data_IF_337610060787
#
_entry.id   IF_337610060787
#
_cell.length_a   1.000
_cell.length_b   1.000
_cell.length_c   1.000
_cell.angle_alpha   90.00
_cell.angle_beta   90.00
_cell.angle_gamma   90.00
#
_symmetry.space_group_name_H-M   'P 1'
#
loop_
_entity.id
_entity.type
_entity.pdbx_description
1 polymer ?
#
# COMPACT_ATOMS: atom_id res chain seq x y z
N UNK A 1 -31.87 54.76 31.11
CA UNK A 1 -31.29 55.45 31.99
C UNK A 1 -29.54 55.05 31.65
N UNK A 2 -28.63 55.88 30.65
CA UNK A 2 -27.93 56.21 31.20
C UNK A 2 -26.51 55.85 31.27
N UNK A 3 -25.54 55.81 30.59
CA UNK A 3 -24.50 56.37 30.36
C UNK A 3 -23.35 55.43 31.24
N UNK A 4 -21.52 55.39 30.56
CA UNK A 4 -20.68 56.58 29.54
C UNK A 4 -19.88 55.40 29.15
N UNK A 5 -19.25 55.60 27.60
CA UNK A 5 -18.52 56.55 26.88
C UNK A 5 -16.81 56.59 28.33
N UNK A 6 -16.18 56.47 27.23
CA UNK A 6 -14.95 57.15 27.37
C UNK A 6 -13.99 55.76 26.88
N UNK A 7 -12.98 55.85 25.63
CA UNK A 7 -12.89 57.06 25.12
C UNK A 7 -11.12 57.67 25.21
N UNK A 8 -9.94 57.17 24.62
CA UNK A 8 -9.13 58.50 24.45
C UNK A 8 -8.37 57.84 23.34
N UNK A 9 -8.61 58.73 22.53
CA UNK A 9 -7.17 59.32 20.90
C UNK A 9 -5.83 59.31 21.42
N UNK A 10 -4.92 59.67 20.84
CA UNK A 10 -3.87 60.39 20.37
C UNK A 10 -2.47 59.91 21.10
N UNK A 11 -1.65 60.17 20.56
CA UNK A 11 -0.84 61.18 19.71
C UNK A 11 0.34 60.51 18.75
N UNK A 12 0.17 60.99 17.50
CA UNK A 12 1.75 60.89 16.41
C UNK A 12 2.21 61.55 17.57
N UNK A 13 4.13 61.30 17.54
CA UNK A 13 4.57 62.43 17.12
C UNK A 13 5.46 61.85 16.12
N UNK A 14 5.88 62.61 15.28
CA UNK A 14 7.18 62.33 14.43
C UNK A 14 8.27 63.10 14.98
N UNK A 15 9.74 62.29 14.47
CA UNK A 15 11.11 63.35 14.70
C UNK A 15 12.04 62.61 13.59
N UNK A 16 12.07 63.58 12.36
CA UNK A 16 13.12 63.50 11.26
C UNK A 16 14.08 63.55 12.30
N UNK A 17 15.42 63.26 11.59
CA UNK A 17 16.74 64.01 11.54
C UNK A 17 17.85 63.07 11.15
N UNK A 18 17.98 63.57 9.68
CA UNK A 18 19.13 64.38 8.76
C UNK A 18 20.57 63.68 9.63
N UNK A 19 21.43 62.99 8.76
CA UNK A 19 22.69 62.97 8.88
C UNK A 19 23.57 62.32 7.98
N UNK A 20 23.65 62.68 6.78
CA UNK A 20 24.38 62.93 5.74
C UNK A 20 26.19 62.53 5.75
N UNK A 21 26.87 61.71 5.03
CA UNK A 21 28.19 61.48 4.45
C UNK A 21 29.13 60.59 4.93
N UNK A 22 29.80 59.49 4.75
CA UNK A 22 31.09 59.94 3.84
C UNK A 22 31.31 58.29 3.10
N UNK A 23 31.74 58.59 1.99
CA UNK A 23 31.80 58.45 1.01
C UNK A 23 33.49 57.55 0.97
N UNK A 24 33.83 56.72 1.24
CA UNK A 24 35.15 55.70 0.63
C UNK A 24 35.26 54.79 -0.56
N UNK A 25 35.30 55.13 -1.65
CA UNK A 25 35.86 54.50 -2.57
C UNK A 25 37.84 53.73 -2.31
N UNK A 26 37.44 52.78 -2.46
CA UNK A 26 39.07 51.88 -2.81
C UNK A 26 38.42 50.66 -3.76
N UNK A 27 39.24 51.24 -4.87
CA UNK A 27 39.20 50.26 -5.93
C UNK A 27 40.81 49.41 -5.70
N UNK A 28 40.84 47.95 -5.66
CA UNK A 28 41.93 47.74 -6.24
C UNK A 28 41.25 46.30 -7.35
N UNK A 29 41.98 46.22 -8.43
CA UNK A 29 42.28 45.97 -9.59
C UNK A 29 42.73 44.25 -9.56
N UNK A 30 42.47 43.80 -9.94
CA UNK A 30 43.21 42.16 -11.12
C UNK A 30 43.97 41.73 -9.81
N UNK A 31 44.12 40.09 -10.26
CA UNK A 31 44.55 39.53 -10.38
C UNK A 31 43.59 38.25 -11.45
N UNK A 32 43.70 38.00 -12.42
CA UNK A 32 43.74 37.09 -13.11
C UNK A 32 44.45 35.39 -12.75
N UNK A 33 43.88 34.63 -12.14
CA UNK A 33 44.01 33.35 -12.06
C UNK A 33 43.41 32.26 -12.90
N UNK A 34 43.58 32.00 -13.56
CA UNK A 34 42.61 30.85 -14.61
C UNK A 34 43.08 29.28 -13.74
N UNK A 35 41.95 29.47 -12.28
CA UNK A 35 41.67 28.05 -11.82
C UNK A 35 39.99 27.55 -13.10
N UNK A 36 40.50 26.71 -13.89
CA UNK A 36 39.66 25.87 -14.03
C UNK A 36 39.07 24.74 -12.56
N UNK A 37 38.41 25.44 -12.01
CA UNK A 37 37.64 24.76 -10.91
C UNK A 37 36.16 24.10 -11.60
N UNK A 38 36.27 23.20 -12.29
CA UNK A 38 35.19 21.61 -12.79
C UNK A 38 34.15 22.14 -11.29
N UNK A 39 33.36 22.95 -11.33
CA UNK A 39 32.35 22.99 -10.44
C UNK A 39 31.70 21.29 -10.80
N UNK A 40 32.18 20.43 -9.87
CA UNK A 40 31.30 19.34 -9.53
C UNK A 40 30.01 20.01 -9.06
N UNK A 41 29.36 20.00 -9.57
CA UNK A 41 27.67 20.37 -9.76
C UNK A 41 27.29 18.84 -9.13
N UNK A 42 27.98 18.79 -8.20
CA UNK A 42 27.09 17.30 -7.31
C UNK A 42 25.85 17.84 -7.07
N UNK A 43 25.04 17.51 -7.59
CA UNK A 43 23.10 17.12 -7.39
C UNK A 43 23.24 16.49 -6.75
N UNK A 44 23.15 16.56 -5.73
CA UNK A 44 22.83 15.60 -4.38
C UNK A 44 21.39 16.39 -4.04
N UNK A 45 20.41 15.62 -5.33
CA UNK A 45 18.88 15.48 -4.89
C UNK A 45 18.97 13.93 -4.35
N UNK A 46 19.09 14.17 -3.43
CA UNK A 46 18.80 12.54 -2.58
C UNK A 46 17.47 12.16 -3.36
N UNK A 47 17.77 11.10 -4.58
CA UNK A 47 16.93 10.84 -4.88
C UNK A 47 15.62 10.10 -4.34
N UNK A 48 14.35 10.69 -3.77
CA UNK A 48 14.00 9.99 -3.16
C UNK A 48 12.97 9.00 -3.60
N UNK A 49 12.73 7.86 -4.12
CA UNK A 49 11.77 7.05 -4.35
C UNK A 49 10.54 7.14 -3.66
N UNK A 50 9.79 7.48 -4.19
CA UNK A 50 8.45 7.64 -3.59
C UNK A 50 7.35 6.39 -4.15
N UNK A 51 6.96 5.58 -2.56
CA UNK A 51 6.13 4.54 -3.06
C UNK A 51 4.88 4.67 -2.71
N UNK A 52 3.65 4.26 -3.64
CA UNK A 52 2.24 4.47 -2.47
C UNK A 52 1.56 3.53 -3.13
N UNK A 53 0.38 2.96 -2.42
CA UNK A 53 -0.56 2.29 -2.76
C UNK A 53 -0.62 0.75 -1.87
N UNK A 54 -1.39 -0.78 -2.18
CA UNK A 54 -1.55 -1.85 -1.88
C UNK A 54 -0.87 -1.87 0.11
N UNK A 55 -1.94 -1.99 0.65
CA UNK A 55 -1.09 -2.34 2.15
C UNK A 55 -0.87 -3.90 2.03
N UNK A 56 -1.49 -4.54 1.27
CA UNK A 56 -1.04 -6.19 1.33
C UNK A 56 0.44 -6.51 0.56
N UNK A 57 0.90 -5.33 -0.39
CA UNK A 57 2.30 -5.25 -0.65
C UNK A 57 3.11 -4.73 0.01
N UNK A 58 2.87 -3.82 0.80
CA UNK A 58 3.51 -3.13 1.40
C UNK A 58 4.78 -3.55 2.97
N UNK A 59 4.40 -4.99 2.93
CA UNK A 59 5.48 -5.50 4.17
C UNK A 59 6.29 -5.59 3.57
N UNK A 60 6.51 -6.24 2.50
CA UNK A 60 7.29 -6.81 1.36
C UNK A 60 8.04 -5.66 0.88
N UNK A 61 7.28 -4.92 0.58
CA UNK A 61 8.14 -3.30 -0.61
C UNK A 61 9.10 -2.53 0.79
N UNK A 62 8.68 -2.51 1.83
CA UNK A 62 9.31 -2.06 2.96
C UNK A 62 10.56 -2.84 3.18
N UNK A 63 10.66 -4.16 3.68
CA UNK A 63 11.70 -5.12 3.68
C UNK A 63 12.77 -5.22 2.84
N UNK A 64 12.30 -5.23 1.62
CA UNK A 64 13.22 -4.87 0.29
C UNK A 64 13.82 -3.22 0.31
N UNK A 65 13.04 -2.71 0.49
CA UNK A 65 13.02 -1.04 0.84
C UNK A 65 13.97 -0.80 1.47
N UNK A 66 14.19 -1.49 2.82
CA UNK A 66 14.93 -1.15 3.96
C UNK A 66 16.65 -1.77 3.68
N UNK A 67 16.54 -3.29 2.99
CA UNK A 67 17.64 -3.67 2.49
C UNK A 67 18.67 -2.96 1.57
N UNK A 68 17.62 -2.33 0.72
CA UNK A 68 18.28 -1.73 -1.04
C UNK A 68 18.58 -0.23 -0.17
N UNK A 69 17.95 0.33 1.03
CA UNK A 69 18.80 2.06 1.04
C UNK A 69 19.74 1.60 1.87
N UNK A 70 19.92 0.78 2.96
CA UNK A 70 21.62 0.27 3.39
C UNK A 70 22.28 0.01 2.45
N UNK A 71 22.31 -0.71 1.27
CA UNK A 71 23.96 -1.07 0.44
C UNK A 71 23.31 0.31 -0.70
N UNK A 72 22.88 1.18 -1.43
CA UNK A 72 22.87 2.24 -1.88
C UNK A 72 22.44 3.34 -1.47
N UNK A 73 21.81 3.68 -0.34
CA UNK A 73 22.57 5.08 0.03
C UNK A 73 20.87 5.97 -0.59
N UNK A 74 20.42 5.77 -1.10
CA UNK A 74 19.55 5.75 -1.71
C UNK A 74 18.28 5.90 -0.78
N UNK A 75 17.26 7.09 -0.61
CA UNK A 75 15.98 7.30 0.00
C UNK A 75 14.94 6.46 -0.41
N UNK A 76 13.94 5.64 0.33
CA UNK A 76 12.73 5.25 -0.24
C UNK A 76 11.74 5.21 0.84
N UNK A 77 10.85 6.11 0.39
CA UNK A 77 9.21 6.76 1.45
C UNK A 77 7.91 5.57 0.77
N UNK A 78 7.22 4.95 1.70
CA UNK A 78 5.87 3.68 1.29
C UNK A 78 4.97 4.27 2.05
N UNK A 79 4.23 4.69 1.10
CA UNK A 79 2.90 4.79 1.86
C UNK A 79 1.73 4.26 1.27
N UNK A 80 1.22 3.11 2.70
CA UNK A 80 -0.21 2.25 2.51
C UNK A 80 -0.78 3.09 2.52
N UNK A 81 -1.84 2.98 1.33
CA UNK A 81 -3.24 3.94 1.22
C UNK A 81 -4.27 2.93 0.18
N UNK A 82 -3.75 1.44 -0.45
CA UNK A 82 -4.76 0.91 -0.65
C UNK A 82 -4.22 1.14 -2.34
N UNK A 83 -4.57 -0.06 -3.18
CA UNK A 83 -4.12 0.08 -4.38
C UNK A 83 -4.84 0.75 -5.67
N UNK A 84 -6.16 0.83 -5.16
CA UNK A 84 -6.83 1.93 -6.84
C UNK A 84 -6.43 3.56 -6.16
N UNK A 85 -5.53 3.65 -4.70
CA UNK A 85 -5.01 5.21 -4.50
C UNK A 85 -3.62 5.31 -5.24
N UNK A 86 -3.12 4.15 -4.99
CA UNK A 86 -1.35 4.04 -5.12
C UNK A 86 -1.42 4.30 -6.57
N UNK A 87 -2.36 3.64 -7.67
CA UNK A 87 -2.43 3.18 -9.40
C UNK A 87 -3.11 4.69 -9.64
N UNK A 88 -3.64 5.38 -8.53
CA UNK A 88 -4.06 6.74 -9.00
C UNK A 88 -3.00 7.89 -8.96
N UNK A 89 -2.38 7.51 -7.97
CA UNK A 89 -0.53 8.42 -7.48
C UNK A 89 0.48 8.28 -9.03
N UNK A 90 0.25 6.60 -8.92
CA UNK A 90 1.33 6.29 -10.01
C UNK A 90 0.72 7.23 -11.54
N UNK A 91 -0.53 7.34 -12.23
CA UNK A 91 -0.72 7.78 -12.93
C UNK A 91 -0.66 8.90 -13.20
N UNK A 92 -0.82 10.10 -11.76
CA UNK A 92 -0.94 11.38 -11.50
C UNK A 92 0.53 11.98 -11.55
N UNK A 93 1.72 10.90 -11.25
CA UNK A 93 2.95 11.62 -10.74
C UNK A 93 3.03 12.11 -9.31
N UNK A 94 1.90 11.77 -8.48
CA UNK A 94 2.35 12.11 -7.30
C UNK A 94 3.27 10.89 -6.73
N UNK A 95 3.25 10.07 -6.76
CA UNK A 95 3.99 8.67 -6.77
C UNK A 95 4.46 8.40 -7.53
N UNK A 96 5.78 8.08 -7.95
CA UNK A 96 6.88 7.61 -9.09
C UNK A 96 6.32 6.08 -9.15
N UNK A 97 6.16 5.21 -7.88
CA UNK A 97 5.88 3.98 -8.18
C UNK A 97 4.29 3.69 -7.47
N UNK A 98 3.81 3.10 -7.83
CA UNK A 98 2.24 2.69 -7.67
C UNK A 98 2.37 1.10 -6.73
N UNK A 99 1.85 1.10 -5.54
CA UNK A 99 1.78 -0.41 -5.63
C UNK A 99 0.32 -0.62 -5.55
N UNK A 100 0.20 -2.64 -6.51
CA UNK A 100 -1.15 -2.86 -6.43
C UNK A 100 -1.17 -4.66 -6.09
N UNK A 101 -2.31 -5.16 -5.43
CA UNK A 101 -2.37 -6.29 -4.73
C UNK A 101 -4.24 -7.13 -5.77
N UNK A 102 -3.99 -6.59 -6.83
CA UNK A 102 -4.85 -6.56 -8.03
C UNK A 102 -4.24 -6.77 -9.37
N UNK A 103 -4.34 -6.94 -10.76
CA UNK A 103 -4.61 -6.73 -11.87
C UNK A 103 -4.89 -5.17 -12.10
N UNK A 104 -4.73 -4.58 -12.96
CA UNK A 104 -5.14 -3.32 -13.79
C UNK A 104 -6.53 -3.72 -14.52
N UNK A 105 -7.40 -2.74 -13.98
CA UNK A 105 -8.52 -2.66 -14.88
C UNK A 105 -8.14 -2.10 -16.19
N UNK A 106 -8.87 -2.38 -16.92
CA UNK A 106 -8.95 -2.05 -18.67
C UNK A 106 -8.67 -0.30 -18.91
N UNK A 107 -9.43 0.53 -17.81
CA UNK A 107 -9.56 1.60 -17.95
C UNK A 107 -8.08 2.20 -17.25
N UNK A 108 -7.50 1.47 -15.96
CA UNK A 108 -6.28 1.75 -15.73
C UNK A 108 -5.30 1.35 -16.39
N UNK A 109 -5.42 0.36 -17.28
CA UNK A 109 -4.15 0.22 -18.22
C UNK A 109 -4.05 1.62 -19.30
N UNK A 110 -5.32 1.87 -19.93
CA UNK A 110 -5.22 2.86 -20.93
C UNK A 110 -4.58 4.19 -20.84
N UNK A 111 -4.66 4.01 -19.07
CA UNK A 111 -3.71 5.58 -18.78
C UNK A 111 -2.30 5.82 -19.03
N UNK A 112 -1.61 4.65 -19.50
CA UNK A 112 0.05 4.08 -20.15
C UNK A 112 0.67 4.43 -18.51
N UNK A 113 0.02 3.12 -17.69
CA UNK A 113 0.89 2.57 -16.32
C UNK A 113 1.67 1.47 -17.06
N UNK A 114 3.21 1.34 -17.10
CA UNK A 114 3.39 -0.33 -16.73
C UNK A 114 3.19 -1.31 -15.90
N UNK A 115 2.85 -2.34 -15.49
CA UNK A 115 3.17 -3.54 -14.93
C UNK A 115 4.77 -3.92 -14.83
N UNK A 116 4.71 -4.33 -13.32
CA UNK A 116 5.93 -5.29 -13.15
C UNK A 116 5.03 -6.17 -12.22
N UNK A 117 5.04 -7.23 -11.97
CA UNK A 117 4.82 -8.10 -11.16
C UNK A 117 6.12 -8.37 -10.47
N UNK A 118 6.00 -7.85 -9.11
CA UNK A 118 7.07 -8.37 -7.99
C UNK A 118 7.57 -9.62 -7.32
N UNK A 119 6.01 -10.22 -7.31
CA UNK A 119 5.71 -11.18 -6.31
C UNK A 119 4.25 -12.14 -6.52
N UNK A 120 3.67 -12.91 -6.34
CA UNK A 120 2.82 -13.49 -6.40
C UNK A 120 2.23 -13.65 -4.92
N UNK A 121 0.96 -13.72 -4.26
CA UNK A 121 0.07 -14.15 -3.23
C UNK A 121 -1.11 -14.88 -3.40
N UNK A 122 -1.39 -15.51 -2.19
CA UNK A 122 -2.54 -16.01 -2.11
C UNK A 122 -3.71 -15.32 -0.62
N UNK A 123 -4.91 -15.32 -1.70
CA UNK A 123 -5.88 -14.88 -0.61
C UNK A 123 -6.31 -15.68 0.40
N UNK A 124 -6.20 -15.46 1.69
CA UNK A 124 -6.82 -17.15 2.59
C UNK A 124 -7.93 -16.28 3.15
N UNK A 125 -8.98 -17.10 3.13
CA UNK A 125 -10.14 -17.11 4.03
C UNK A 125 -9.41 -17.53 5.73
N UNK A 126 -10.25 -16.74 6.43
CA UNK A 126 -9.88 -17.18 7.58
C UNK A 126 -11.05 -16.98 8.77
N UNK A 127 -10.75 -17.73 9.62
CA UNK A 127 -11.65 -17.89 10.73
C UNK A 127 -11.15 -17.91 12.07
N UNK A 128 -12.15 -17.96 13.40
CA UNK A 128 -11.66 -17.21 14.50
C UNK A 128 -10.99 -18.92 14.33
N UNK A 129 -9.85 -19.67 15.39
CA UNK A 129 -9.11 -20.65 15.71
C UNK A 129 -10.58 -22.04 15.98
N UNK A 130 -11.02 -21.49 17.01
CA UNK A 130 -12.58 -22.55 17.49
C UNK A 130 -13.67 -22.64 16.48
N UNK A 131 -13.31 -21.97 15.19
CA UNK A 131 -14.46 -22.72 13.87
C UNK A 131 -13.85 -23.91 13.42
N UNK A 132 -15.26 -24.60 13.64
CA UNK A 132 -15.01 -25.83 13.36
C UNK A 132 -14.86 -26.49 11.57
N UNK A 133 -15.27 -25.17 10.96
CA UNK A 133 -15.49 -25.01 9.41
C UNK A 133 -13.93 -25.41 8.59
N UNK A 134 -13.46 -25.84 8.32
CA UNK A 134 -12.37 -25.83 7.95
C UNK A 134 -12.26 -26.03 6.44
N UNK A 135 -13.06 -25.98 5.59
CA UNK A 135 -13.11 -26.41 4.22
C UNK A 135 -14.28 -25.68 3.84
N UNK A 136 -13.76 -25.00 2.32
CA UNK A 136 -15.31 -24.53 1.92
C UNK A 136 -15.08 -24.24 0.13
N UNK A 137 -16.18 -24.49 -0.49
CA UNK A 137 -16.30 -24.35 -1.87
C UNK A 137 -16.49 -23.23 -2.15
N UNK A 138 -15.63 -22.55 -3.19
CA UNK A 138 -15.51 -21.25 -3.99
C UNK A 138 -17.08 -20.38 -3.70
N UNK A 139 -17.96 -21.65 -3.75
CA UNK A 139 -19.94 -20.84 -3.94
C UNK A 139 -19.94 -20.74 -2.60
N UNK A 140 -19.63 -21.97 -1.67
CA UNK A 140 -19.89 -21.24 -0.05
C UNK A 140 -19.49 -20.17 0.66
N UNK A 141 -18.02 -19.63 -0.02
CA UNK A 141 -17.81 -18.36 -0.22
C UNK A 141 -18.34 -17.42 -0.80
N UNK A 142 -18.86 -17.68 -1.80
CA UNK A 142 -19.61 -16.23 -2.55
C UNK A 142 -20.98 -16.20 -1.64
N UNK A 143 -21.32 -17.32 -1.29
CA UNK A 143 -22.78 -17.08 -0.11
C UNK A 143 -22.94 -16.79 1.00
N UNK A 144 -21.41 -17.07 2.06
CA UNK A 144 -21.25 -16.38 2.51
C UNK A 144 -21.26 -14.71 2.96
N UNK A 145 -20.20 -14.36 1.87
CA UNK A 145 -20.09 -12.72 1.40
C UNK A 145 -21.41 -12.10 1.30
N UNK A 146 -22.33 -12.83 0.00
CA UNK A 146 -23.40 -12.29 -0.25
C UNK A 146 -24.68 -12.33 0.88
N UNK A 147 -24.81 -13.15 1.84
CA UNK A 147 -25.45 -13.16 3.14
C UNK A 147 -26.72 -14.20 2.52
N UNK A 148 -26.53 -14.92 1.87
CA UNK A 148 -27.25 -15.91 1.14
C UNK A 148 -27.25 -17.48 2.22
N UNK A 149 -25.79 -17.60 2.98
CA UNK A 149 -25.67 -18.51 3.74
C UNK A 149 -25.64 -17.39 5.13
N UNK A 150 -25.44 -17.61 6.47
CA UNK A 150 -25.92 -16.50 7.32
C UNK A 150 -25.67 -17.15 8.78
N UNK A 151 -25.54 -18.66 8.96
CA UNK A 151 -25.50 -19.51 9.94
C UNK A 151 -24.28 -21.06 9.89
N UNK A 152 -23.15 -20.71 10.33
CA UNK A 152 -22.37 -21.98 10.60
C UNK A 152 -22.57 -23.17 10.25
N UNK A 153 -23.92 -23.81 10.62
CA UNK A 153 -24.63 -24.70 11.13
C UNK A 153 -24.76 -25.16 9.69
N UNK A 154 -24.97 -24.68 8.75
CA UNK A 154 -25.29 -24.65 7.09
C UNK A 154 -24.47 -25.05 6.58
N UNK A 155 -22.98 -24.97 7.00
CA UNK A 155 -21.65 -25.53 6.57
C UNK A 155 -20.94 -26.60 7.20
N UNK A 156 -21.85 -27.49 8.17
CA UNK A 156 -21.76 -28.15 9.44
C UNK A 156 -20.73 -27.72 10.68
N UNK A 157 -20.84 -26.88 10.74
CA UNK A 157 -20.29 -25.71 11.81
C UNK A 157 -21.49 -25.67 13.59
N UNK A 158 -21.12 -25.17 14.52
CA UNK A 158 -21.68 -24.62 15.84
C UNK A 158 -23.00 -23.45 14.93
N UNK A 159 -23.91 -24.31 16.00
CA UNK A 159 -25.36 -23.04 15.34
C UNK A 159 -24.89 -21.51 15.87
N UNK A 160 -24.18 -20.66 15.22
CA UNK A 160 -23.80 -19.72 15.42
C UNK A 160 -23.85 -18.72 14.20
N UNK A 161 -24.32 -17.01 13.94
CA UNK A 161 -24.64 -16.99 12.84
C UNK A 161 -23.28 -16.08 12.31
N UNK A 162 -23.30 -16.03 10.87
CA UNK A 162 -21.77 -15.76 10.31
C UNK A 162 -21.95 -14.15 10.20
N UNK A 163 -20.62 -13.87 10.82
CA UNK A 163 -20.44 -11.72 10.91
C UNK A 163 -19.43 -12.23 9.71
N UNK A 164 -19.81 -11.58 8.46
CA UNK A 164 -18.31 -10.91 7.50
C UNK A 164 -17.62 -9.90 7.70
N UNK A 165 -16.65 -10.01 7.54
CA UNK A 165 -15.52 -9.24 7.53
C UNK A 165 -14.94 -8.75 6.74
N UNK A 166 -15.08 -7.71 5.81
CA UNK A 166 -14.33 -7.07 4.43
C UNK A 166 -13.65 -6.45 4.55
N UNK A 167 -13.01 -5.70 3.59
CA UNK A 167 -11.73 -4.89 3.55
C UNK A 167 -12.62 -3.59 3.11
N UNK A 168 -12.01 -2.22 3.39
CA UNK A 168 -12.43 -1.36 2.72
C UNK A 168 -12.55 -0.86 1.21
N UNK A 169 -13.04 -0.21 0.62
CA UNK A 169 -13.02 0.56 -0.74
C UNK A 169 -11.77 0.93 -1.01
N UNK A 170 -11.38 0.42 -2.75
CA UNK A 170 -10.48 0.85 -2.56
C UNK A 170 -9.04 -0.33 -2.27
N UNK A 171 -9.56 -0.84 -1.74
CA UNK A 171 -8.95 -2.45 -1.42
C UNK A 171 -8.41 -3.47 -2.71
N UNK A 172 -7.47 -3.58 -2.91
CA UNK A 172 -6.98 -4.64 -4.28
C UNK A 172 -7.04 -5.98 -3.96
N UNK A 173 -7.16 -5.99 -2.32
CA UNK A 173 -7.28 -7.36 -1.94
C UNK A 173 -8.81 -7.75 -2.23
N UNK A 174 -9.74 -6.68 -1.67
CA UNK A 174 -11.43 -6.87 -1.91
C UNK A 174 -11.58 -7.21 -3.32
N UNK A 175 -10.94 -6.28 -4.08
CA UNK A 175 -11.07 -6.40 -5.55
C UNK A 175 -11.07 -7.71 -6.54
N UNK A 176 -9.57 -8.31 -5.94
CA UNK A 176 -8.87 -9.78 -6.39
C UNK A 176 -10.48 -10.90 -5.63
N UNK A 177 -10.46 -10.38 -4.83
CA UNK A 177 -11.00 -11.51 -3.88
C UNK A 177 -12.80 -11.81 -4.28
N UNK A 178 -13.48 -10.32 -4.00
CA UNK A 178 -14.64 -10.16 -5.06
C UNK A 178 -14.22 -10.93 -6.48
N UNK A 179 -13.48 -10.36 -7.45
CA UNK A 179 -13.61 -11.27 -8.94
C UNK A 179 -13.56 -12.41 -9.09
N UNK A 180 -12.23 -13.03 -8.44
CA UNK A 180 -11.97 -14.49 -8.19
C UNK A 180 -13.27 -15.30 -7.63
N UNK A 181 -13.90 -15.20 -6.71
CA UNK A 181 -15.28 -15.52 -5.67
C UNK A 181 -16.36 -15.19 -6.61
N UNK A 182 -16.42 -13.89 -7.65
CA UNK A 182 -17.57 -13.81 -8.45
C UNK A 182 -18.85 -13.71 -8.21
N UNK A 183 -18.76 -11.90 -7.37
CA UNK A 183 -19.57 -11.08 -6.52
C UNK A 183 -19.45 -10.14 -6.97
N UNK A 184 -20.04 -8.85 -7.11
CA UNK A 184 -19.48 -7.45 -6.80
C UNK A 184 -19.49 -6.56 -5.59
N UNK A 185 -19.23 -5.25 -5.44
CA UNK A 185 -19.34 -5.17 -4.53
C UNK A 185 -20.33 -4.50 -3.72
N UNK A 186 -21.75 -4.59 -4.69
CA UNK A 186 -22.98 -3.91 -4.07
C UNK A 186 -23.71 -5.38 -3.55
N UNK A 187 -23.31 -6.77 -3.93
CA UNK A 187 -23.22 -8.02 -3.29
C UNK A 187 -23.08 -8.04 -2.12
N UNK A 188 -22.02 -7.38 -1.43
CA UNK A 188 -21.71 -7.67 -0.40
C UNK A 188 -22.85 -7.74 0.78
N UNK A 189 -23.10 -8.55 1.44
CA UNK A 189 -23.94 -8.34 2.83
C UNK A 189 -23.68 -7.07 3.49
N UNK A 190 -24.90 -6.27 3.78
CA UNK A 190 -24.92 -5.31 4.26
C UNK A 190 -24.59 -4.50 5.47
N UNK A 191 -24.30 -6.21 6.30
CA UNK A 191 -24.04 -6.15 7.56
C UNK A 191 -22.73 -6.42 8.04
N UNK A 192 -21.90 -6.44 6.79
CA UNK A 192 -20.34 -6.76 6.73
C UNK A 192 -19.65 -5.92 7.51
N UNK A 193 -19.17 -5.90 8.37
CA UNK A 193 -17.91 -5.26 9.07
C UNK A 193 -16.63 -4.74 7.85
N UNK A 194 -16.46 -3.57 8.26
CA UNK A 194 -15.69 -3.02 7.00
C UNK A 194 -14.50 -2.77 7.91
N UNK A 195 -13.10 -3.13 7.55
CA UNK A 195 -11.69 -3.66 8.43
C UNK A 195 -10.49 -2.56 7.46
N UNK A 196 -9.96 -1.75 8.01
CA UNK A 196 -9.00 -1.18 6.63
C UNK A 196 -7.62 -2.32 7.03
N UNK A 197 -6.92 -2.38 6.02
CA UNK A 197 -5.74 -3.39 5.82
C UNK A 197 -5.78 -5.10 6.36
N UNK A 198 -4.89 -5.64 5.88
CA UNK A 198 -5.05 -7.01 6.03
C UNK A 198 -5.06 -7.17 8.02
N UNK A 199 -4.25 -6.25 8.94
CA UNK A 199 -4.13 -6.45 10.13
C UNK A 199 -5.65 -6.32 10.86
N UNK A 200 -6.42 -5.66 10.36
CA UNK A 200 -7.73 -5.16 11.14
C UNK A 200 -8.37 -6.34 11.03
N UNK A 201 -8.33 -6.72 9.70
CA UNK A 201 -9.39 -7.86 9.18
C UNK A 201 -9.13 -9.08 10.36
N UNK A 202 -7.56 -9.47 10.73
CA UNK A 202 -6.68 -10.71 11.66
C UNK A 202 -7.54 -10.40 12.66
N UNK A 203 -7.00 -8.99 13.39
CA UNK A 203 -7.28 -8.88 15.12
C UNK A 203 -9.18 -9.03 15.15
N UNK A 204 -9.79 -8.56 14.47
CA UNK A 204 -11.68 -8.59 14.02
C UNK A 204 -11.68 -10.01 14.17
N UNK A 205 -11.09 -11.45 12.99
CA UNK A 205 -11.64 -12.00 12.91
C UNK A 205 -10.88 -13.41 14.78
N UNK A 206 -9.81 -12.83 15.32
CA UNK A 206 -8.87 -13.47 15.97
C UNK A 206 -9.59 -13.38 17.06
N UNK A 207 -10.81 -12.18 17.40
CA UNK A 207 -11.34 -11.31 18.57
C UNK A 207 -13.01 -12.34 18.66
N UNK A 208 -13.23 -12.16 17.65
CA UNK A 208 -14.51 -12.96 17.01
C UNK A 208 -15.43 -14.13 16.34
N UNK A 209 -15.73 -15.06 17.50
CA UNK A 209 -15.69 -16.43 17.04
C UNK A 209 -17.03 -16.56 15.77
N UNK A 210 -17.55 -15.82 15.62
CA UNK A 210 -18.78 -15.66 14.89
C UNK A 210 -18.04 -15.27 13.26
N UNK A 211 -16.58 -14.47 13.50
CA UNK A 211 -16.20 -13.97 12.15
C UNK A 211 -15.51 -15.03 10.81
N UNK A 212 -15.40 -14.08 9.88
CA UNK A 212 -15.21 -14.83 8.97
C UNK A 212 -14.63 -13.35 7.93
N UNK A 213 -13.36 -13.41 7.45
CA UNK A 213 -12.50 -13.00 6.39
C UNK A 213 -11.30 -12.96 5.67
N UNK A 214 -10.86 -12.30 5.02
CA UNK A 214 -9.82 -12.68 3.80
C UNK A 214 -8.42 -12.03 4.28
N UNK A 215 -7.56 -12.34 3.67
CA UNK A 215 -6.02 -11.80 4.41
C UNK A 215 -5.32 -11.99 3.33
N UNK A 216 -4.03 -11.55 3.30
CA UNK A 216 -2.74 -12.04 2.43
C UNK A 216 -1.90 -13.05 3.03
N UNK A 217 -1.57 -14.18 2.37
CA UNK A 217 -0.51 -14.73 3.55
C UNK A 217 0.29 -14.47 4.12
N UNK A 218 0.74 -13.26 4.03
CA UNK A 218 2.36 -12.89 4.85
C UNK A 218 1.38 -12.45 6.25
N UNK A 219 0.06 -12.49 6.77
CA UNK A 219 -0.93 -12.04 8.00
C UNK A 219 -1.10 -13.17 8.79
N UNK A 220 -0.75 -14.70 8.29
CA UNK A 220 -1.03 -15.80 8.60
C UNK A 220 -0.24 -16.05 9.98
N UNK A 221 -0.72 -16.47 11.07
CA UNK A 221 -0.29 -16.75 12.37
C UNK A 221 -1.17 -17.37 13.29
N UNK A 222 -1.18 -17.55 14.27
CA UNK A 222 -1.75 -18.79 15.31
C UNK A 222 -2.61 -18.11 15.93
N UNK A 223 -3.15 -16.91 15.40
CA UNK A 223 -4.25 -16.39 16.01
C UNK A 223 -5.54 -16.72 15.44
N UNK A 224 -5.45 -16.68 14.06
CA UNK A 224 -6.29 -17.42 13.28
C UNK A 224 -6.59 -18.46 12.70
N UNK A 225 -7.38 -19.00 11.98
CA UNK A 225 -7.48 -20.40 11.51
C UNK A 225 -7.78 -20.10 9.74
N UNK A 226 -6.74 -20.77 8.95
CA UNK A 226 -6.73 -21.07 7.61
C UNK A 226 -8.40 -22.25 7.70
N UNK A 227 -8.66 -21.77 6.01
CA UNK A 227 -10.17 -22.16 5.42
C UNK A 227 -9.10 -22.94 4.14
N UNK A 228 -9.62 -24.38 3.93
CA UNK A 228 -9.34 -24.76 2.98
C UNK A 228 -10.13 -24.24 1.73
N UNK A 229 -9.83 -23.84 0.10
CA UNK A 229 -10.75 -23.99 -0.29
C UNK A 229 -10.67 -24.54 -1.61
N UNK A 230 -12.29 -25.87 -1.75
CA UNK A 230 -12.25 -26.85 -2.39
C UNK A 230 -11.47 -27.71 -2.45
N UNK A 231 -11.01 -28.11 -0.87
CA UNK A 231 -10.15 -28.98 0.00
C UNK A 231 -8.54 -28.87 -0.78
N UNK A 232 -8.40 -27.68 -0.70
CA UNK A 232 -7.17 -27.31 -1.16
C UNK A 232 -6.51 -26.12 -0.42
N UNK A 233 -5.51 -26.65 0.27
CA UNK A 233 -4.65 -25.61 1.39
C UNK A 233 -4.17 -24.86 0.77
N UNK A 234 -4.51 -23.32 1.11
CA UNK A 234 -3.46 -22.07 1.01
C UNK A 234 -2.25 -22.41 1.38
N UNK A 235 -1.15 -22.50 0.45
CA UNK A 235 0.46 -22.50 0.80
C UNK A 235 1.12 -22.18 -0.75
N UNK A 236 2.17 -21.60 -0.69
CA UNK A 236 2.71 -20.96 -1.78
C UNK A 236 2.61 -22.34 -2.71
N UNK A 237 3.08 -23.51 -2.69
CA UNK A 237 3.34 -24.92 -3.39
C UNK A 237 1.90 -24.57 -4.54
N UNK A 238 0.24 -25.04 -3.60
CA UNK A 238 -0.40 -25.01 -4.44
C UNK A 238 -0.69 -23.52 -5.09
N UNK A 239 -0.47 -22.41 -4.90
CA UNK A 239 -0.56 -21.46 -5.60
C UNK A 239 0.37 -21.71 -6.73
N UNK A 240 1.54 -22.01 -6.66
CA UNK A 240 2.45 -22.06 -7.99
C UNK A 240 2.11 -23.00 -9.11
N UNK A 241 1.47 -24.34 -8.10
CA UNK A 241 1.09 -25.52 -8.48
C UNK A 241 -0.88 -24.89 -9.68
N UNK A 242 -0.68 -24.02 -9.62
CA UNK A 242 -2.29 -23.02 -9.90
C UNK A 242 -3.27 -24.71 -9.37
N UNK A 243 -3.29 -24.52 -8.14
CA UNK A 243 -4.20 -25.25 -7.19
C UNK A 243 -4.98 -24.74 -6.44
N UNK A 244 -4.46 -23.86 -6.17
CA UNK A 244 -5.11 -23.02 -5.11
C UNK A 244 -5.85 -21.89 -5.77
N UNK A 245 -7.31 -21.63 -5.75
CA UNK A 245 -7.37 -20.72 -7.05
C UNK A 245 -7.38 -18.82 -6.46
N UNK A 246 -7.43 -18.47 -5.35
CA UNK A 246 -7.48 -17.41 -4.83
C UNK A 246 -6.51 -17.02 -3.94
N UNK A 247 -5.55 -17.06 -5.62
CA UNK A 247 -3.89 -16.04 -6.15
C UNK A 247 -4.14 -14.69 -6.85
N UNK A 248 -3.28 -13.83 -6.76
CA UNK A 248 -3.30 -12.64 -7.38
C UNK A 248 -1.77 -12.43 -7.35
N UNK A 249 -1.59 -11.58 -8.32
CA UNK A 249 -0.01 -10.90 -8.43
C UNK A 249 0.21 -9.98 -7.51
N UNK A 250 1.13 -9.82 -7.30
CA UNK A 250 1.80 -8.18 -6.03
C UNK A 250 2.27 -7.23 -7.29
N UNK A 251 2.25 -6.54 -7.91
CA UNK A 251 2.26 -5.39 -9.21
C UNK A 251 3.39 -4.10 -8.54
N UNK A 252 4.24 -3.64 -9.44
CA UNK A 252 4.66 -2.03 -9.17
C UNK A 252 4.03 -2.07 -10.33
N UNK A 253 3.49 -0.36 -10.65
CA UNK A 253 3.09 0.17 -11.82
C UNK A 253 3.65 1.67 -10.91
N UNK A 254 3.83 1.94 -12.73
CA UNK A 254 4.46 3.13 -12.99
C UNK A 254 4.19 4.03 -14.16
N UNK A 255 4.68 4.90 -14.47
CA UNK A 255 4.69 5.85 -15.86
C UNK A 255 6.36 5.82 -16.16
N UNK A 256 6.66 5.10 -17.66
CA UNK A 256 8.16 5.50 -17.66
C UNK A 256 8.79 6.12 -18.08
N UNK A 257 8.00 7.49 -18.30
CA UNK A 257 8.54 9.32 -18.41
C UNK A 257 8.35 9.37 -17.09
N UNK A 258 7.86 9.16 -16.23
CA UNK A 258 8.24 9.43 -14.53
C UNK A 258 9.12 8.68 -14.00
N UNK A 259 9.47 7.24 -14.17
CA UNK A 259 10.12 6.52 -13.31
C UNK A 259 11.62 7.17 -13.84
N UNK A 260 12.11 7.57 -12.24
CA UNK A 260 13.85 7.69 -12.23
C UNK A 260 14.88 6.46 -12.53
N UNK A 261 15.83 7.41 -12.68
CA UNK A 261 16.84 5.66 -12.64
C UNK A 261 17.02 5.22 -11.67
N UNK A 262 17.50 5.94 -10.13
CA UNK A 262 16.67 5.47 -9.05
C UNK A 262 15.55 4.07 -8.63
N UNK A 263 14.47 4.68 -9.26
CA UNK A 263 13.39 3.91 -9.04
C UNK A 263 13.52 2.75 -10.07
N UNK A 264 14.00 2.69 -11.22
CA UNK A 264 13.99 1.76 -12.65
C UNK A 264 15.20 0.82 -11.47
N UNK A 265 16.16 1.14 -10.70
CA UNK A 265 17.55 0.04 -10.21
C UNK A 265 16.66 -0.76 -9.09
N UNK A 266 15.85 0.27 -8.76
CA UNK A 266 15.04 -0.52 -6.96
C UNK A 266 13.80 -1.86 -7.79
N UNK A 267 13.39 -1.49 -8.61
CA UNK A 267 12.24 -2.19 -9.27
C UNK A 267 13.40 -3.50 -10.01
N UNK A 268 14.69 -3.13 -11.33
CA UNK A 268 15.34 -4.08 -11.42
C UNK A 268 16.51 -5.04 -9.84
N UNK A 269 16.39 -4.91 -8.92
CA UNK A 269 16.59 -5.12 -7.65
C UNK A 269 15.48 -6.29 -7.25
N UNK A 270 14.39 -6.10 -6.74
CA UNK A 270 13.28 -6.62 -6.68
C UNK A 270 13.18 -8.05 -7.05
N UNK A 271 13.46 -7.76 -8.27
CA UNK A 271 13.79 -8.63 -9.60
C UNK A 271 14.89 -9.42 -9.82
N UNK A 272 15.52 -9.07 -8.99
CA UNK A 272 16.88 -10.01 -8.58
C UNK A 272 17.18 -11.32 -8.02
N UNK A 273 17.94 -12.11 -8.15
CA UNK A 273 18.01 -13.19 -7.25
C UNK A 273 17.94 -12.94 -5.71
N UNK A 274 18.52 -11.73 -5.38
CA UNK A 274 19.08 -11.26 -4.30
C UNK A 274 17.70 -11.12 -3.40
N UNK A 275 16.98 -9.91 -3.94
CA UNK A 275 15.25 -9.29 -4.12
C UNK A 275 14.27 -9.88 -3.95
N UNK A 276 14.41 -11.49 -4.61
CA UNK A 276 13.66 -12.42 -4.94
C UNK A 276 14.01 -13.19 -3.11
N UNK A 277 14.80 -13.47 -3.22
CA UNK A 277 15.00 -14.23 -1.30
C UNK A 277 14.35 -13.22 -0.76
N UNK A 278 14.57 -12.38 -0.44
CA UNK A 278 13.77 -11.58 0.26
C UNK A 278 12.37 -11.31 0.20
N UNK A 279 12.09 -11.15 -1.05
CA UNK A 279 10.21 -12.10 -0.98
C UNK A 279 9.73 -13.62 -0.56
N UNK A 280 10.39 -14.23 -0.49
CA UNK A 280 10.30 -15.89 -0.45
C UNK A 280 10.19 -15.61 1.80
N UNK A 281 10.95 -14.75 2.00
CA UNK A 281 11.42 -14.26 3.66
C UNK A 281 10.17 -14.03 4.12
N UNK A 282 9.66 -12.92 3.33
CA UNK A 282 8.22 -12.20 3.46
C UNK A 282 6.60 -13.04 3.92
N UNK A 283 6.79 -14.51 3.44
CA UNK A 283 5.70 -15.38 2.64
C UNK A 283 5.02 -15.09 1.20
N UNK A 284 5.46 -13.99 0.64
CA UNK A 284 5.20 -13.98 -0.59
C UNK A 284 5.52 -14.49 -1.47
N UNK A 285 5.26 -14.92 -2.57
CA UNK A 285 5.34 -15.79 -3.50
C UNK A 285 6.78 -15.63 -4.46
N UNK A 286 8.12 -16.01 -4.79
CA UNK A 286 8.94 -15.26 -5.48
C UNK A 286 8.15 -15.64 -6.91
N UNK A 287 8.43 -14.54 -7.80
CA UNK A 287 8.52 -14.97 -9.51
C UNK A 287 9.48 -15.86 -10.03
N UNK A 288 10.80 -16.07 -9.64
CA UNK A 288 11.62 -17.08 -10.06
C UNK A 288 12.37 -17.64 -9.38
#
# INVERSE_FOLDING_TARGET
MIEHLGGLEMTFKRMTTIGILLLSLVAVLSACGNNNQETESSNNSSDTISISGSTSVGPLAEKIAEKYMEENGVKIEINQIGSSAGITNATSGVSEIGMSSRDLKEEEKANGLKETIIAYDGIVVVTHPSNKVKDLTIEQVKDIFTGKVTNWKELGGDDMEIVVVSREDGSGSRDAFQEIVGYSSGELVRSSIIASGNGNIKTTVATNKHAVGFISFEYIDPSISTVKINGVEATAENVLQQKYSLSRPFLFVHKEELLTDAGRQFIDYILSSEGQAIVAETGAIPVK
#
